data_IF_723906474375
#
_entry.id   IF_723906474375
#
_cell.length_a   1.000
_cell.length_b   1.000
_cell.length_c   1.000
_cell.angle_alpha   90.00
_cell.angle_beta   90.00
_cell.angle_gamma   90.00
#
_symmetry.space_group_name_H-M   'P 1'
#
loop_
_entity.id
_entity.type
_entity.pdbx_description
1 polymer ?
#
# COMPACT_ATOMS: atom_id res chain seq x y z
N UNK A 1 -21.76 -57.22 -9.46
CA UNK A 1 -20.78 -56.47 -9.84
C UNK A 1 -21.16 -55.63 -8.56
N UNK A 2 -20.01 -54.35 -8.09
CA UNK A 2 -20.10 -53.55 -6.89
C UNK A 2 -20.07 -52.59 -7.67
N UNK A 3 -20.65 -51.41 -7.53
CA UNK A 3 -20.68 -50.19 -7.85
C UNK A 3 -19.67 -49.35 -6.97
N UNK A 4 -19.01 -49.03 -7.71
CA UNK A 4 -18.08 -47.69 -6.65
C UNK A 4 -19.01 -46.97 -6.45
N UNK A 5 -18.66 -46.50 -5.27
CA UNK A 5 -19.37 -44.48 -5.09
C UNK A 5 -18.10 -43.98 -5.99
N UNK A 6 -18.69 -42.64 -6.77
CA UNK A 6 -18.07 -41.73 -6.93
C UNK A 6 -17.25 -40.84 -6.12
N UNK A 7 -16.25 -40.69 -6.17
CA UNK A 7 -15.18 -39.59 -5.02
C UNK A 7 -15.71 -38.30 -5.75
N UNK A 8 -16.56 -37.74 -4.84
CA UNK A 8 -16.68 -35.92 -4.95
C UNK A 8 -15.77 -35.55 -4.73
N UNK A 9 -14.75 -34.80 -5.90
CA UNK A 9 -13.50 -33.94 -5.99
C UNK A 9 -14.50 -32.94 -4.63
N UNK A 10 -13.73 -33.10 -3.41
CA UNK A 10 -13.84 -31.70 -2.07
C UNK A 10 -13.30 -30.56 -3.37
N UNK A 11 -14.13 -30.03 -4.46
CA UNK A 11 -13.92 -28.39 -4.34
C UNK A 11 -13.52 -28.09 -3.03
N UNK A 12 -12.17 -27.86 -2.43
CA UNK A 12 -11.91 -26.89 -1.36
C UNK A 12 -12.02 -25.73 -2.15
N UNK A 13 -13.17 -24.73 -1.81
CA UNK A 13 -13.69 -23.49 -1.52
C UNK A 13 -12.43 -22.29 -1.43
N UNK A 14 -10.82 -22.34 -2.09
CA UNK A 14 -10.26 -22.12 -1.17
C UNK A 14 -10.69 -20.40 -0.82
N UNK A 15 -10.71 -20.35 0.77
CA UNK A 15 -11.46 -19.18 1.01
C UNK A 15 -10.27 -17.72 0.41
N UNK A 16 -11.46 -16.99 -0.15
CA UNK A 16 -10.62 -16.07 -1.02
C UNK A 16 -10.32 -15.12 0.33
N UNK A 17 -8.85 -15.18 0.94
CA UNK A 17 -8.08 -14.44 1.90
C UNK A 17 -8.30 -13.06 0.95
N UNK A 18 -9.16 -12.28 1.65
CA UNK A 18 -8.64 -10.35 1.46
C UNK A 18 -7.28 -10.13 1.60
N UNK A 19 -6.83 -9.27 0.68
CA UNK A 19 -5.57 -8.38 1.24
C UNK A 19 -5.77 -7.75 2.05
N UNK A 20 -4.71 -7.44 3.32
CA UNK A 20 -4.74 -6.82 4.49
C UNK A 20 -3.41 -5.16 4.38
N UNK A 21 -4.21 -4.14 4.40
CA UNK A 21 -2.95 -3.09 4.14
C UNK A 21 -1.67 -3.04 4.42
N UNK A 22 -1.60 -3.47 5.78
CA UNK A 22 -1.10 -3.35 7.23
C UNK A 22 0.19 -4.30 6.43
N UNK A 23 0.22 -5.50 6.08
CA UNK A 23 1.09 -6.85 5.33
C UNK A 23 1.84 -5.62 4.36
N UNK A 24 1.24 -4.80 3.26
CA UNK A 24 2.18 -4.02 2.47
C UNK A 24 2.87 -2.94 2.58
N UNK A 25 2.24 -2.13 3.84
CA UNK A 25 2.61 -0.93 4.31
C UNK A 25 3.16 -0.90 5.26
N UNK A 26 4.47 0.20 5.38
CA UNK A 26 5.00 0.27 6.92
C UNK A 26 4.46 1.21 7.53
N UNK A 27 4.74 1.05 8.64
CA UNK A 27 4.03 1.13 10.26
C UNK A 27 3.47 2.45 10.22
N UNK A 28 4.73 3.08 9.41
CA UNK A 28 4.62 4.47 9.55
C UNK A 28 3.50 5.95 8.95
N UNK A 29 3.13 4.99 7.54
CA UNK A 29 2.24 5.35 6.41
C UNK A 29 0.75 4.45 6.27
N UNK A 30 0.49 3.62 7.49
CA UNK A 30 -0.50 2.58 7.90
C UNK A 30 -1.74 4.08 7.82
N UNK A 31 -1.72 4.78 8.24
CA UNK A 31 -2.76 5.52 8.60
C UNK A 31 -1.96 7.31 7.67
N UNK A 32 -2.11 6.85 6.86
CA UNK A 32 -1.42 8.31 5.66
C UNK A 32 -2.42 9.99 6.36
N UNK A 33 -2.41 10.94 6.16
CA UNK A 33 -2.89 12.19 6.11
C UNK A 33 -2.96 12.13 4.41
N UNK A 34 -3.87 13.12 4.58
CA UNK A 34 -4.34 13.99 3.56
C UNK A 34 -3.78 15.40 3.30
N UNK A 35 -2.56 15.49 2.31
CA UNK A 35 -2.18 16.99 2.64
C UNK A 35 -2.80 17.79 1.14
N UNK A 36 -2.66 18.91 1.37
CA UNK A 36 -3.21 20.39 -0.01
C UNK A 36 -2.50 19.61 -1.01
N UNK A 37 -2.93 19.72 -2.50
CA UNK A 37 -2.61 19.43 -3.83
C UNK A 37 -1.07 19.76 -4.10
N UNK A 38 -1.23 18.24 -4.64
CA UNK A 38 0.49 17.68 -5.29
C UNK A 38 1.40 18.76 -5.32
N UNK A 39 0.56 20.12 -6.21
CA UNK A 39 1.58 21.55 -6.82
C UNK A 39 1.90 21.93 -5.55
N UNK A 40 1.24 22.49 -4.16
CA UNK A 40 1.91 23.01 -3.32
C UNK A 40 2.51 22.48 -2.84
N UNK A 41 3.20 20.85 -2.48
CA UNK A 41 4.12 20.36 -2.45
C UNK A 41 5.22 20.72 -3.11
N UNK A 42 4.94 20.28 -4.60
CA UNK A 42 6.36 20.69 -5.49
C UNK A 42 7.03 22.22 -5.51
N UNK A 43 6.18 22.88 -5.05
CA UNK A 43 6.36 24.23 -5.21
C UNK A 43 7.52 24.47 -3.60
N UNK A 44 6.62 23.82 -2.39
CA UNK A 44 7.41 24.12 -1.29
C UNK A 44 9.07 23.38 -0.96
N UNK A 45 9.10 22.19 -2.41
CA UNK A 45 10.33 21.60 -2.62
C UNK A 45 11.21 22.31 -3.69
N UNK A 46 10.55 23.00 -4.89
CA UNK A 46 11.65 24.01 -5.54
C UNK A 46 11.80 24.88 -4.46
N UNK A 47 11.25 25.54 -3.71
CA UNK A 47 11.66 26.63 -2.94
C UNK A 47 12.36 26.43 -2.07
N UNK A 48 12.42 25.36 -1.49
CA UNK A 48 13.66 24.88 -0.44
C UNK A 48 14.57 24.40 -1.56
N UNK A 49 14.93 23.41 -2.98
CA UNK A 49 15.70 23.58 -3.39
C UNK A 49 17.00 24.84 -3.83
N UNK A 50 15.73 25.84 -4.30
CA UNK A 50 16.63 27.32 -4.89
C UNK A 50 16.91 27.88 -3.25
N UNK A 51 16.70 27.99 -2.25
CA UNK A 51 16.91 28.22 -1.02
C UNK A 51 18.16 27.89 -0.88
N UNK A 52 18.64 26.54 -0.81
CA UNK A 52 19.65 25.71 -0.57
C UNK A 52 20.80 26.17 -1.44
N UNK A 53 20.54 26.24 -2.85
CA UNK A 53 21.68 26.31 -4.16
C UNK A 53 21.88 27.79 -4.14
N UNK A 54 20.92 28.89 -3.87
CA UNK A 54 21.09 30.53 -4.29
C UNK A 54 21.73 30.47 -2.30
N UNK A 55 21.56 29.99 -1.32
CA UNK A 55 21.95 30.94 -0.39
C UNK A 55 22.79 29.62 -0.15
N UNK A 56 23.94 29.29 -0.20
CA UNK A 56 24.97 28.29 -0.13
C UNK A 56 25.20 27.95 1.33
N UNK A 57 25.29 28.73 2.44
CA UNK A 57 24.72 28.75 3.79
C UNK A 57 23.53 28.47 4.66
N UNK A 58 22.54 28.44 3.93
CA UNK A 58 21.04 28.51 5.25
C UNK A 58 20.96 27.32 5.38
N UNK A 59 20.89 26.32 6.31
CA UNK A 59 20.25 25.41 7.15
C UNK A 59 18.80 25.25 6.75
N UNK A 60 18.11 26.22 6.72
CA UNK A 60 17.05 26.15 5.89
C UNK A 60 16.29 25.89 5.06
N UNK A 61 17.03 25.59 3.69
CA UNK A 61 16.63 24.92 2.88
C UNK A 61 16.56 23.13 2.90
N UNK A 62 17.04 22.35 3.85
CA UNK A 62 17.72 21.30 3.94
C UNK A 62 16.02 20.73 4.99
N UNK A 63 15.41 21.21 5.56
CA UNK A 63 14.30 21.05 6.36
C UNK A 63 12.86 21.04 5.64
N UNK A 64 13.02 22.68 4.73
CA UNK A 64 11.83 22.65 3.58
C UNK A 64 12.24 21.26 2.81
N UNK A 65 13.30 20.72 2.42
CA UNK A 65 13.78 19.71 1.02
C UNK A 65 12.93 18.47 1.95
N UNK A 66 13.39 17.93 3.02
CA UNK A 66 12.73 16.83 3.78
C UNK A 66 11.68 16.97 4.44
N UNK A 67 10.62 17.79 4.51
CA UNK A 67 9.27 18.31 5.17
C UNK A 67 8.81 18.16 3.75
N UNK A 68 8.80 18.60 2.97
CA UNK A 68 8.21 18.71 2.05
C UNK A 68 8.13 16.88 0.89
N UNK A 69 9.03 16.49 0.69
CA UNK A 69 9.50 14.90 0.20
C UNK A 69 8.30 13.87 1.31
N UNK A 70 8.63 14.05 2.84
CA UNK A 70 7.93 13.55 3.39
C UNK A 70 6.11 13.36 3.08
N UNK A 71 5.73 14.95 3.29
CA UNK A 71 4.38 15.35 3.07
C UNK A 71 4.09 14.56 1.31
N UNK A 72 4.61 14.70 0.52
CA UNK A 72 4.75 13.97 -0.93
C UNK A 72 4.64 12.35 -0.76
N UNK A 73 5.36 11.76 -0.02
CA UNK A 73 5.25 10.12 -0.23
C UNK A 73 4.05 10.09 1.11
N UNK A 74 3.80 10.64 1.93
CA UNK A 74 2.08 10.71 2.19
C UNK A 74 1.34 10.80 1.79
N UNK A 75 0.91 11.79 0.92
CA UNK A 75 0.11 11.53 -0.02
C UNK A 75 -0.21 10.97 -1.01
N UNK A 76 1.66 10.08 -1.30
CA UNK A 76 1.07 8.82 -2.33
C UNK A 76 0.89 7.57 -1.62
N UNK A 77 1.04 7.62 -0.65
CA UNK A 77 0.32 6.36 0.08
C UNK A 77 -1.26 6.61 0.42
N UNK A 78 -1.46 7.95 0.61
CA UNK A 78 -3.14 8.06 1.26
C UNK A 78 -4.15 8.13 -0.36
N UNK A 79 -3.58 8.40 -1.34
CA UNK A 79 -4.01 8.19 -2.43
C UNK A 79 -4.19 6.50 -2.69
N UNK A 80 -2.99 5.92 -2.72
CA UNK A 80 -2.99 4.11 -2.84
C UNK A 80 -4.31 3.78 -1.29
N UNK A 81 -4.03 4.21 -0.55
CA UNK A 81 -4.95 3.88 0.37
C UNK A 81 -6.47 3.73 0.41
N UNK A 82 -6.84 4.93 -0.74
CA UNK A 82 -8.10 5.18 -1.01
C UNK A 82 -8.88 4.47 -1.92
N UNK A 83 -7.85 3.90 -2.91
CA UNK A 83 -7.75 3.04 -3.85
C UNK A 83 -7.88 1.78 -3.55
N UNK A 84 -7.67 1.06 -2.58
CA UNK A 84 -7.28 -0.40 -2.25
C UNK A 84 -8.91 -0.28 -1.04
N UNK A 85 -8.77 0.67 -0.30
CA UNK A 85 -10.41 0.64 0.19
C UNK A 85 -11.41 0.53 -0.35
N UNK A 86 -11.46 1.78 -1.26
CA UNK A 86 -12.54 1.67 -2.04
C UNK A 86 -12.93 0.08 -3.41
N UNK A 87 -11.40 -0.10 -3.51
CA UNK A 87 -11.63 -1.63 -4.77
C UNK A 87 -11.87 -2.72 -3.39
N UNK A 88 -11.58 -2.51 -2.12
CA UNK A 88 -12.04 -3.49 -1.34
C UNK A 88 -13.47 -3.60 -1.53
N UNK A 89 -14.27 -2.39 -0.84
CA UNK A 89 -15.41 -2.27 -1.25
C UNK A 89 -16.51 -3.05 -2.65
N UNK A 90 -15.88 -2.31 -3.39
CA UNK A 90 -16.24 -3.09 -4.73
C UNK A 90 -15.76 -4.53 -5.02
N UNK A 91 -15.07 -5.08 -4.67
CA UNK A 91 -14.91 -6.39 -4.11
C UNK A 91 -15.94 -7.27 -3.54
N UNK A 92 -16.48 -6.69 -2.52
CA UNK A 92 -18.15 -7.46 -1.94
C UNK A 92 -19.11 -7.62 -2.92
N UNK A 93 -19.03 -6.98 -3.27
CA UNK A 93 -20.43 -6.89 -4.71
C UNK A 93 -20.07 -8.22 -5.84
N UNK A 94 -18.58 -9.27 -5.74
CA UNK A 94 -18.38 -9.90 -6.54
C UNK A 94 -18.52 -11.28 -5.28
N UNK A 95 -19.22 -11.95 -6.33
CA UNK A 95 -19.83 -13.35 -5.70
C UNK A 95 -18.71 -14.54 -5.85
N UNK A 96 -18.42 -14.46 -6.89
CA UNK A 96 -17.47 -15.57 -7.90
C UNK A 96 -16.35 -15.80 -7.23
N UNK A 97 -15.72 -16.58 -6.39
CA UNK A 97 -14.15 -16.68 -5.99
C UNK A 97 -12.82 -16.34 -6.37
N UNK A 98 -13.18 -16.95 -7.98
CA UNK A 98 -12.53 -16.79 -8.62
C UNK A 98 -12.39 -15.80 -9.48
N UNK A 99 -13.17 -14.79 -10.10
CA UNK A 99 -13.49 -13.28 -9.49
C UNK A 99 -12.93 -12.94 -9.14
N UNK A 100 -13.13 -13.03 -7.78
CA UNK A 100 -12.74 -12.57 -6.73
C UNK A 100 -11.57 -12.04 -6.47
N UNK A 101 -10.49 -13.25 -6.75
CA UNK A 101 -9.25 -13.66 -6.27
C UNK A 101 -8.51 -12.37 -7.44
N UNK A 102 -9.21 -12.86 -8.33
CA UNK A 102 -8.82 -11.84 -9.87
C UNK A 102 -8.56 -10.55 -9.96
N UNK A 103 -9.45 -9.66 -9.07
CA UNK A 103 -9.96 -8.90 -8.92
C UNK A 103 -9.14 -8.23 -7.54
N UNK A 104 -8.62 -9.06 -6.52
CA UNK A 104 -7.77 -8.89 -5.66
C UNK A 104 -6.16 -8.76 -6.51
N UNK A 105 -5.31 -9.56 -7.09
CA UNK A 105 -4.34 -9.39 -7.73
C UNK A 105 -4.10 -8.14 -8.74
N UNK A 106 -5.37 -7.70 -9.69
CA UNK A 106 -5.72 -6.63 -9.97
C UNK A 106 -5.41 -4.84 -9.49
N UNK A 107 -5.97 -5.03 -8.08
CA UNK A 107 -5.95 -4.40 -6.85
C UNK A 107 -4.56 -3.86 -6.78
N UNK A 108 -3.89 -5.15 -6.39
CA UNK A 108 -2.80 -5.00 -5.91
C UNK A 108 -1.45 -4.18 -6.47
N UNK A 109 -1.91 -4.77 -7.65
CA UNK A 109 -0.94 -4.32 -9.00
C UNK A 109 -1.30 -2.60 -8.98
N UNK A 110 -2.38 -2.13 -9.10
CA UNK A 110 -3.11 -0.68 -9.58
C UNK A 110 -2.58 0.20 -7.82
N UNK A 111 -2.24 -0.84 -6.66
CA UNK A 111 -1.40 0.24 -5.73
C UNK A 111 -0.10 0.02 -5.60
N UNK A 112 0.49 -1.03 -6.78
CA UNK A 112 1.58 -1.11 -6.29
C UNK A 112 2.19 -1.58 -5.35
N UNK A 113 1.35 -2.49 -5.08
CA UNK A 113 1.91 -3.70 -3.64
C UNK A 113 2.09 -4.98 -4.61
N UNK A 114 3.18 -5.10 -3.99
CA UNK A 114 3.77 -6.45 -4.55
C UNK A 114 4.36 -7.46 -3.64
N UNK A 115 4.82 -8.65 -4.03
CA UNK A 115 4.96 -9.81 -3.00
C UNK A 115 6.65 -9.32 -1.96
N UNK A 116 7.38 -8.97 -3.36
CA UNK A 116 8.48 -8.33 -3.06
C UNK A 116 8.54 -7.13 -1.67
N UNK A 117 7.53 -6.15 -1.33
CA UNK A 117 7.18 -5.26 -0.08
C UNK A 117 6.41 -6.39 1.04
N UNK A 118 5.14 -7.05 0.60
CA UNK A 118 4.66 -8.05 1.41
C UNK A 118 5.89 -8.35 2.30
N UNK A 119 6.49 -9.47 1.59
CA UNK A 119 7.80 -10.23 2.60
C UNK A 119 8.49 -9.24 3.01
N UNK A 120 9.47 -8.32 2.62
CA UNK A 120 10.23 -7.04 3.69
C UNK A 120 9.05 -6.56 4.61
N UNK A 121 7.83 -6.48 4.18
CA UNK A 121 6.97 -5.94 5.47
C UNK A 121 6.54 -7.03 6.39
N UNK A 122 6.54 -8.45 6.08
CA UNK A 122 6.41 -9.29 7.04
C UNK A 122 7.82 -9.95 7.65
N UNK A 123 8.81 -9.80 7.09
CA UNK A 123 9.79 -9.70 7.86
C UNK A 123 10.40 -8.62 8.46
N UNK A 124 9.52 -7.65 8.58
CA UNK A 124 10.04 -6.08 9.87
C UNK A 124 8.93 -6.90 10.82
N UNK A 125 7.66 -6.98 10.24
CA UNK A 125 6.61 -7.33 11.87
C UNK A 125 7.11 -8.65 12.55
N UNK A 126 7.84 -9.45 11.85
CA UNK A 126 8.11 -10.82 12.53
C UNK A 126 9.36 -10.04 13.56
N UNK A 127 10.21 -9.16 13.05
CA UNK A 127 11.65 -9.17 13.65
C UNK A 127 11.02 -8.27 14.96
N UNK A 128 9.72 -6.92 14.96
CA UNK A 128 9.47 -6.33 15.98
C UNK A 128 8.80 -7.20 17.11
N UNK A 129 7.95 -8.17 16.75
CA UNK A 129 7.00 -9.30 17.74
C UNK A 129 8.19 -9.97 18.36
N UNK A 130 9.31 -10.31 18.04
CA UNK A 130 10.47 -11.04 18.15
C UNK A 130 11.10 -10.31 19.76
N UNK A 131 11.01 -8.75 19.49
CA UNK A 131 11.90 -7.57 20.53
C UNK A 131 10.75 -7.56 21.70
N UNK A 132 9.44 -7.33 21.59
CA UNK A 132 8.48 -7.27 22.38
C UNK A 132 8.51 -8.55 23.52
#
# INVERSE_FOLDING_TARGET
MSIAPAIAENITTSEVKAPVWEEYVPQKYQNPRQFPNRGKNIAELSVGIVLTDLLITAPIGIPMICHSTTKMKNQGWYEKKLVFENGLKEAETISDPVQKQAYYDKLLKKCKMTDKKHQKQMKKIQKEQKKK
#
